data_IF_093615802512
#
_entry.id   IF_093615802512
#
_cell.length_a   1.000
_cell.length_b   1.000
_cell.length_c   1.000
_cell.angle_alpha   90.00
_cell.angle_beta   90.00
_cell.angle_gamma   90.00
#
_symmetry.space_group_name_H-M   'P 1'
#
loop_
_entity.id
_entity.type
_entity.pdbx_description
1 polymer ?
#
# COMPACT_ATOMS: atom_id res chain seq x y z
N UNK A 1 8.90 17.25 2.43
CA UNK A 1 7.47 17.97 1.51
C UNK A 1 6.94 16.41 1.67
N UNK A 2 5.94 15.71 2.22
CA UNK A 2 5.23 14.51 1.89
C UNK A 2 4.40 14.78 1.23
N UNK A 3 4.00 13.91 -0.24
CA UNK A 3 2.87 14.43 -0.95
C UNK A 3 1.96 13.16 -0.83
N UNK A 4 0.69 13.83 0.05
CA UNK A 4 -0.51 12.51 -0.17
C UNK A 4 -0.65 12.55 -1.13
N UNK A 5 -0.48 11.08 -1.45
CA UNK A 5 -1.64 10.38 -2.78
C UNK A 5 -2.58 10.09 -2.24
N UNK A 6 -3.95 10.96 -2.70
CA UNK A 6 -4.90 10.37 -2.95
C UNK A 6 -5.37 9.28 -3.57
N UNK A 7 -5.46 8.09 -3.01
CA UNK A 7 -6.15 6.70 -3.57
C UNK A 7 -7.48 7.68 -4.64
N UNK A 8 -7.58 7.72 -5.68
CA UNK A 8 -9.16 7.55 -6.38
C UNK A 8 -9.49 6.90 -7.05
N UNK A 9 -10.75 6.32 -6.52
CA UNK A 9 -11.65 5.51 -7.02
C UNK A 9 -11.46 4.85 -8.19
N UNK A 10 -11.23 3.29 -7.96
CA UNK A 10 -11.34 2.32 -9.06
C UNK A 10 -12.11 2.64 -9.60
N UNK A 11 -12.07 2.71 -10.76
CA UNK A 11 -13.34 2.63 -12.24
C UNK A 11 -14.45 1.67 -11.64
N UNK A 12 -15.35 1.94 -11.37
CA UNK A 12 -16.78 1.73 -10.80
C UNK A 12 -17.55 -0.20 -11.59
N UNK A 13 -16.35 -0.49 -12.28
CA UNK A 13 -16.99 -1.69 -13.23
C UNK A 13 -15.36 -2.93 -13.44
N UNK A 14 -14.26 -2.40 -12.54
CA UNK A 14 -12.73 -3.71 -12.60
C UNK A 14 -13.46 -4.83 -12.18
N UNK A 15 -13.60 -5.74 -13.26
CA UNK A 15 -13.87 -7.54 -12.34
C UNK A 15 -13.19 -7.82 -11.51
N UNK A 16 -13.55 -8.30 -10.03
CA UNK A 16 -12.88 -8.46 -8.76
C UNK A 16 -11.63 -9.67 -9.21
N UNK A 17 -11.49 -10.17 -10.15
CA UNK A 17 -10.08 -10.55 -10.75
C UNK A 17 -8.99 -9.91 -11.26
N UNK A 18 -9.62 -8.88 -12.27
CA UNK A 18 -8.15 -7.97 -12.56
C UNK A 18 -8.29 -7.04 -11.37
N UNK A 19 -9.09 -6.22 -9.91
CA UNK A 19 -8.46 -5.67 -8.81
C UNK A 19 -7.24 -5.57 -8.22
N UNK A 20 -6.54 -7.01 -8.49
CA UNK A 20 -5.03 -7.09 -7.34
C UNK A 20 -4.30 -6.29 -9.07
N UNK A 21 -4.44 -6.48 -10.35
CA UNK A 21 -3.67 -5.75 -11.39
C UNK A 21 -3.41 -4.11 -11.61
N UNK A 22 -4.52 -3.73 -11.12
CA UNK A 22 -4.95 -2.04 -10.67
C UNK A 22 -4.08 -1.68 -9.90
N UNK A 23 -4.36 -2.45 -8.76
CA UNK A 23 -3.68 -2.20 -7.78
C UNK A 23 -1.84 -1.99 -7.38
N UNK A 24 -1.53 -3.14 -7.75
CA UNK A 24 -0.47 -3.67 -8.65
C UNK A 24 0.46 -2.19 -9.51
N UNK A 25 -0.30 -1.68 -10.05
CA UNK A 25 -0.20 -0.53 -11.55
C UNK A 25 0.18 0.67 -10.58
N UNK A 26 -0.83 1.06 -10.01
CA UNK A 26 -1.03 2.05 -8.66
C UNK A 26 0.02 2.22 -7.87
N UNK A 27 0.52 0.87 -7.36
CA UNK A 27 1.38 1.16 -6.15
C UNK A 27 3.02 0.91 -7.06
N UNK A 28 2.99 0.77 -8.49
CA UNK A 28 4.44 0.92 -8.72
C UNK A 28 4.56 2.41 -9.59
N UNK A 29 3.39 2.92 -9.51
CA UNK A 29 3.38 4.30 -10.00
C UNK A 29 4.16 5.11 -8.69
N UNK A 30 3.02 4.92 -7.03
CA UNK A 30 3.72 5.65 -6.31
C UNK A 30 4.91 5.29 -5.72
N UNK A 31 5.61 4.14 -5.83
CA UNK A 31 6.83 3.54 -5.47
C UNK A 31 7.75 4.15 -6.63
N UNK A 32 7.78 4.74 -7.98
CA UNK A 32 8.79 5.20 -8.49
C UNK A 32 8.77 6.56 -7.75
N UNK A 33 8.32 7.29 -7.61
CA UNK A 33 8.33 8.79 -6.70
C UNK A 33 9.74 8.15 -5.36
N UNK A 34 9.71 7.44 -4.66
CA UNK A 34 10.30 6.86 -3.53
C UNK A 34 11.92 7.23 -4.24
N UNK A 35 12.59 7.91 -3.01
CA UNK A 35 13.51 7.80 -3.04
C UNK A 35 14.57 6.25 -2.44
N UNK A 36 15.52 5.47 -2.93
CA UNK A 36 16.14 4.35 -2.14
C UNK A 36 15.78 3.84 -0.76
N UNK A 37 15.54 4.93 -0.26
CA UNK A 37 15.28 4.63 1.68
C UNK A 37 14.18 4.98 1.74
N UNK A 38 13.13 5.46 0.52
CA UNK A 38 11.65 5.91 0.72
C UNK A 38 11.12 4.82 1.48
N UNK A 39 9.85 5.45 1.94
CA UNK A 39 8.60 4.35 2.36
C UNK A 39 7.44 4.35 2.42
N UNK A 40 6.77 3.55 1.87
CA UNK A 40 5.14 4.07 1.95
C UNK A 40 4.55 3.25 2.88
N UNK A 41 3.35 4.15 3.78
CA UNK A 41 2.75 3.80 4.55
C UNK A 41 1.31 3.58 4.13
N UNK A 42 0.89 2.30 4.36
CA UNK A 42 -0.75 1.61 4.10
C UNK A 42 -1.25 1.82 5.07
N UNK A 43 -2.44 2.19 4.81
CA UNK A 43 -3.65 1.70 6.00
C UNK A 43 -4.79 0.82 4.71
N UNK A 44 -5.61 0.21 5.44
CA UNK A 44 -7.02 -0.32 4.91
C UNK A 44 -7.49 -1.30 5.06
N UNK A 45 -8.96 -1.24 4.66
CA UNK A 45 -9.68 -1.77 5.13
C UNK A 45 -9.32 -3.54 5.13
N UNK A 46 -9.74 -4.21 5.69
CA UNK A 46 -9.81 -5.97 5.65
C UNK A 46 -10.62 -6.77 4.63
N UNK A 47 -11.40 -6.17 4.09
CA UNK A 47 -12.62 -6.19 3.04
C UNK A 47 -13.83 -6.21 3.79
N UNK A 48 -13.87 -5.64 4.80
CA UNK A 48 -15.44 -5.95 4.93
C UNK A 48 -16.64 -5.15 4.36
N UNK A 49 -17.46 -5.34 4.16
CA UNK A 49 -18.60 -5.07 2.95
C UNK A 49 -19.16 -4.00 4.42
N UNK A 50 -19.10 -2.64 3.67
CA UNK A 50 -19.45 -1.35 3.84
C UNK A 50 -20.63 -0.81 3.54
N UNK A 51 -21.60 -1.81 3.19
CA UNK A 51 -22.58 -1.13 2.89
C UNK A 51 -22.72 -2.43 1.30
N UNK A 52 -24.87 -1.78 0.96
CA UNK A 52 -25.27 -2.46 -0.20
C UNK A 52 -24.24 -1.55 -1.27
N UNK A 53 -23.26 -2.52 -2.63
CA UNK A 53 -23.07 -1.98 -3.65
C UNK A 53 -21.88 -1.43 -3.90
N UNK A 54 -21.02 -1.89 -2.52
CA UNK A 54 -20.05 -1.14 -2.88
C UNK A 54 -19.09 -2.50 -2.20
N UNK A 55 -17.80 -3.07 -2.80
CA UNK A 55 -17.33 -4.05 -3.10
C UNK A 55 -15.86 -2.98 -2.78
N UNK A 56 -15.21 -3.47 -1.59
CA UNK A 56 -13.61 -3.75 -1.33
C UNK A 56 -12.75 -4.24 -1.56
N UNK A 57 -11.68 -4.07 -2.24
CA UNK A 57 -10.52 -5.08 -2.23
C UNK A 57 -10.11 -5.67 -1.16
N UNK A 58 -10.49 -6.66 -0.39
CA UNK A 58 -9.88 -7.60 0.77
C UNK A 58 -8.77 -7.43 1.13
N UNK A 59 -7.63 -6.41 1.02
CA UNK A 59 -6.66 -6.83 1.72
C UNK A 59 -6.41 -7.55 3.19
N UNK A 60 -5.55 -8.61 3.54
CA UNK A 60 -5.48 -8.98 4.38
C UNK A 60 -3.33 -9.63 4.19
N UNK A 61 -3.26 -10.07 5.16
CA UNK A 61 -1.72 -10.50 5.89
C UNK A 61 -0.99 -11.27 4.41
N UNK A 62 -2.09 -12.08 4.22
CA UNK A 62 -1.39 -13.46 3.14
C UNK A 62 -1.33 -12.50 1.51
N UNK A 63 -2.02 -11.31 1.34
CA UNK A 63 -1.95 -10.45 -0.12
C UNK A 63 -0.92 -9.42 -0.17
N UNK A 64 -0.80 -8.81 1.21
CA UNK A 64 0.35 -7.53 1.33
C UNK A 64 1.51 -8.16 0.97
N UNK A 65 2.31 -9.37 0.81
CA UNK A 65 3.42 -9.56 0.31
C UNK A 65 4.00 -9.78 -1.31
N UNK A 66 2.88 -10.51 -1.99
CA UNK A 66 2.57 -10.82 -3.19
C UNK A 66 2.36 -9.85 -4.11
N UNK A 67 1.37 -8.46 -3.57
CA UNK A 67 1.56 -7.50 -3.94
C UNK A 67 2.51 -6.43 -4.52
N UNK A 68 3.36 -6.44 -3.07
CA UNK A 68 4.00 -5.83 -2.91
C UNK A 68 5.32 -6.42 -3.79
N UNK A 69 5.04 -7.32 -3.74
CA UNK A 69 6.39 -7.73 -4.54
C UNK A 69 6.10 -7.64 -6.25
N UNK A 70 5.02 -7.25 -6.67
CA UNK A 70 4.58 -7.39 -7.94
C UNK A 70 5.18 -5.70 -8.58
N UNK A 71 5.23 -4.81 -7.39
CA UNK A 71 5.26 -3.95 -7.30
C UNK A 71 6.40 -3.38 -7.06
N UNK A 72 7.25 -4.36 -7.36
CA UNK A 72 8.79 -3.93 -6.95
C UNK A 72 9.60 -3.55 -5.43
N UNK A 73 8.62 -3.68 -4.21
CA UNK A 73 8.21 -3.49 -3.31
C UNK A 73 8.27 -4.70 -2.29
N UNK A 74 9.08 -4.33 -1.18
CA UNK A 74 8.86 -5.27 0.18
C UNK A 74 8.61 -4.92 0.67
N UNK A 75 7.80 -5.71 2.38
CA UNK A 75 7.43 -4.98 3.15
C UNK A 75 8.39 -4.56 4.20
N UNK A 76 8.27 -3.77 4.94
CA UNK A 76 9.23 -3.49 5.87
C UNK A 76 8.61 -3.24 7.43
N UNK A 77 8.58 -4.51 8.47
CA UNK A 77 8.22 -4.79 9.53
C UNK A 77 6.66 -5.40 9.31
N UNK A 78 5.84 -6.02 11.05
CA UNK A 78 5.14 -6.27 10.82
C UNK A 78 3.80 -5.81 10.33
N UNK A 79 2.96 -6.26 10.13
CA UNK A 79 1.36 -5.78 9.70
C UNK A 79 0.84 -5.74 11.06
N UNK A 80 0.22 -4.17 11.27
CA UNK A 80 -0.54 -3.85 12.46
C UNK A 80 -2.23 -4.03 12.36
N UNK A 81 -2.98 -4.51 12.61
CA UNK A 81 -4.38 -4.51 13.29
C UNK A 81 -4.36 -2.66 14.02
N UNK A 82 -5.22 -1.74 13.30
CA UNK A 82 -5.66 -0.65 13.84
C UNK A 82 -6.88 -0.59 13.92
N UNK A 83 -7.64 0.45 14.51
CA UNK A 83 -9.11 0.94 14.46
C UNK A 83 -9.21 2.14 14.20
N UNK A 84 -10.36 2.30 13.14
CA UNK A 84 -10.24 4.00 12.48
C UNK A 84 -11.90 3.94 13.07
N UNK A 85 -12.20 5.40 13.95
CA UNK A 85 -13.43 5.62 14.20
C UNK A 85 -14.15 6.41 12.82
N UNK A 86 -15.02 5.40 12.45
CA UNK A 86 -16.32 5.85 11.56
C UNK A 86 -16.90 7.81 11.62
N UNK A 87 -17.52 8.09 10.60
CA UNK A 87 -17.92 9.16 11.00
C UNK A 87 -19.60 9.12 11.76
N UNK A 88 -19.66 7.63 12.31
CA UNK A 88 -20.82 7.76 12.92
C UNK A 88 -20.52 7.02 14.53
N UNK A 89 -19.46 6.64 14.51
CA UNK A 89 -18.54 7.17 16.01
C UNK A 89 -18.13 5.64 16.26
N UNK A 90 -18.46 4.28 15.39
CA UNK A 90 -17.85 3.21 15.20
C UNK A 90 -16.59 2.74 14.66
N UNK A 91 -16.39 1.97 15.52
CA UNK A 91 -14.70 1.84 15.27
C UNK A 91 -14.33 0.82 14.36
N UNK A 92 -13.77 0.71 13.21
CA UNK A 92 -13.65 -0.34 12.41
C UNK A 92 -12.35 -0.38 11.94
N UNK A 93 -11.97 -2.19 11.46
CA UNK A 93 -10.87 -2.41 11.62
C UNK A 93 -10.21 -1.91 10.48
N UNK A 94 -8.65 -2.22 10.61
CA UNK A 94 -7.67 -1.31 9.35
C UNK A 94 -6.44 -2.24 9.29
N UNK A 95 -6.11 -2.52 8.69
CA UNK A 95 -4.37 -3.15 8.46
C UNK A 95 -3.53 -2.02 7.59
N UNK A 96 -2.54 -1.51 8.56
CA UNK A 96 -1.91 -1.21 9.08
C UNK A 96 -0.07 -1.49 8.17
N UNK A 97 0.55 -0.86 7.60
CA UNK A 97 1.82 -1.40 6.76
C UNK A 97 2.89 -0.48 6.29
N UNK A 98 3.86 -0.92 6.04
CA UNK A 98 4.55 -0.37 4.96
C UNK A 98 5.64 -0.87 4.14
N UNK A 99 5.61 -0.55 3.21
CA UNK A 99 6.57 -0.98 2.64
C UNK A 99 8.21 0.07 1.71
N UNK A 100 9.29 -0.74 1.31
CA UNK A 100 10.28 0.47 1.22
C UNK A 100 10.40 -0.44 -0.34
N UNK A 101 11.37 -0.04 -1.28
CA UNK A 101 11.74 -0.52 -2.72
C UNK A 101 12.77 -1.93 -2.18
N UNK A 102 12.24 -2.75 -2.91
CA UNK A 102 12.77 -4.34 -2.84
C UNK A 102 14.29 -4.15 -3.44
N UNK A 103 15.12 -2.93 -4.25
CA UNK A 103 16.48 -3.06 -4.60
C UNK A 103 17.05 -2.10 -3.13
N UNK A 104 18.23 -2.75 -2.65
CA UNK A 104 18.42 -2.18 -1.74
C UNK A 104 19.40 -0.81 -2.26
N UNK A 105 19.19 0.10 -0.95
CA UNK A 105 20.16 1.33 -1.66
C UNK A 105 21.43 0.91 -1.65
N UNK A 106 21.82 1.29 -3.50
CA UNK A 106 23.58 1.26 -3.66
C UNK A 106 24.03 2.24 -2.38
N UNK A 107 24.39 1.96 -1.39
CA UNK A 107 25.47 2.97 -0.32
C UNK A 107 26.22 3.78 -1.23
N UNK A 108 26.11 4.97 -1.70
CA UNK A 108 26.99 5.97 -2.14
C UNK A 108 28.56 5.69 -1.72
N UNK A 109 29.26 5.07 -2.56
CA UNK A 109 30.76 4.80 -2.72
C UNK A 109 31.53 6.09 -1.80
N UNK A 110 31.97 6.37 -0.91
CA UNK A 110 32.38 7.27 -0.24
C UNK A 110 33.58 7.51 -1.27
N UNK A 111 33.62 8.95 -2.31
CA UNK A 111 34.53 9.30 -2.72
C UNK A 111 35.77 9.95 -1.84
N UNK A 112 36.44 9.28 -1.04
CA UNK A 112 37.73 9.61 -0.52
C UNK A 112 38.78 10.34 -1.45
N UNK A 113 38.25 11.77 -1.33
CA UNK A 113 39.03 12.59 -1.73
C UNK A 113 40.63 12.53 -0.92
N UNK A 114 42.02 12.37 -1.76
CA UNK A 114 43.02 12.27 -1.59
C UNK A 114 43.70 12.94 -0.29
#
# INVERSE_FOLDING_TARGET
MARAARFTELPHNVPVEQRPTVIEQQLRHVASWLSPAGRIVMRASPGLPTGAGLEFFGWSPENVDAIGAAAGLRRDGVIRYDTCRTAGGHDEPRLVWQYQPAVAPVSPTAVVNS
#
